data_IF_737896785967
#
_entry.id   IF_737896785967
#
_cell.length_a   1.000
_cell.length_b   1.000
_cell.length_c   1.000
_cell.angle_alpha   90.00
_cell.angle_beta   90.00
_cell.angle_gamma   90.00
#
_symmetry.space_group_name_H-M   'P 1'
#
loop_
_entity.id
_entity.type
_entity.pdbx_description
1 polymer ?
#
# COMPACT_ATOMS: atom_id res chain seq x y z
N UNK A 1 4.23 -16.48 -12.52
CA UNK A 1 3.45 -15.85 -12.27
C UNK A 1 2.95 -16.17 -10.80
N UNK A 2 2.33 -15.31 -9.80
CA UNK A 2 1.69 -15.85 -8.67
C UNK A 2 2.55 -15.83 -7.64
N UNK A 3 3.65 -15.14 -7.58
CA UNK A 3 5.02 -14.80 -6.60
C UNK A 3 4.40 -13.13 -6.40
N UNK A 4 3.60 -13.18 -5.03
CA UNK A 4 2.74 -12.04 -4.90
C UNK A 4 4.19 -10.58 -4.52
N UNK A 5 5.23 -10.90 -4.08
CA UNK A 5 6.67 -10.11 -4.04
C UNK A 5 7.09 -9.27 -5.32
N UNK A 6 6.92 -10.35 -6.58
CA UNK A 6 7.58 -10.09 -7.80
C UNK A 6 6.68 -9.59 -8.40
N UNK A 7 5.59 -9.67 -8.15
CA UNK A 7 4.36 -8.95 -9.22
C UNK A 7 3.73 -7.61 -8.65
N UNK A 8 3.49 -7.59 -7.45
CA UNK A 8 2.44 -6.35 -7.27
C UNK A 8 3.53 -5.41 -6.29
N UNK A 9 4.33 -6.31 -5.67
CA UNK A 9 5.23 -5.62 -4.83
C UNK A 9 6.19 -4.28 -5.77
N UNK A 10 6.71 -4.59 -6.59
CA UNK A 10 7.64 -3.68 -7.60
C UNK A 10 7.07 -2.52 -7.74
N UNK A 11 5.58 -2.51 -8.01
CA UNK A 11 4.89 -0.99 -7.98
C UNK A 11 4.94 -0.45 -6.85
N UNK A 12 4.46 -0.91 -5.62
CA UNK A 12 4.60 -0.32 -4.11
C UNK A 12 5.85 -0.01 -3.91
N UNK A 13 7.16 -0.62 -4.07
CA UNK A 13 8.87 -0.11 -3.93
C UNK A 13 8.83 1.18 -4.56
N UNK A 14 8.82 1.00 -6.24
CA UNK A 14 8.42 2.47 -6.76
C UNK A 14 7.88 3.71 -6.33
N UNK A 15 6.67 3.51 -5.83
CA UNK A 15 5.64 4.59 -5.11
C UNK A 15 6.42 4.87 -3.90
N UNK A 16 7.38 4.06 -3.08
CA UNK A 16 7.81 4.73 -2.00
C UNK A 16 9.17 5.33 -2.29
N UNK A 17 9.34 4.66 -3.36
CA UNK A 17 10.74 5.56 -4.23
C UNK A 17 10.69 6.58 -4.57
N UNK A 18 9.34 6.79 -5.38
CA UNK A 18 8.97 8.12 -5.64
C UNK A 18 8.80 9.35 -4.66
N UNK A 19 8.22 8.97 -3.78
CA UNK A 19 7.63 9.68 -2.41
C UNK A 19 8.42 10.19 -1.30
N UNK A 20 9.66 8.92 -1.12
CA UNK A 20 10.68 9.27 -0.32
C UNK A 20 12.07 9.61 -0.74
N UNK A 21 12.69 9.55 -2.11
CA UNK A 21 12.98 9.99 -2.71
C UNK A 21 13.12 10.72 -4.34
N UNK A 22 12.20 11.82 -4.00
CA UNK A 22 12.24 12.89 -5.19
C UNK A 22 13.21 12.85 -6.06
N UNK A 23 13.58 12.82 -7.47
CA UNK A 23 14.82 13.17 -8.13
C UNK A 23 15.60 12.61 -8.01
N UNK A 24 15.51 11.77 -6.93
CA UNK A 24 17.54 10.61 -6.67
C UNK A 24 17.16 9.76 -6.60
N UNK A 25 18.89 9.03 -7.52
CA UNK A 25 19.26 8.05 -8.27
C UNK A 25 19.25 7.19 -6.91
N UNK A 26 18.85 6.09 -7.17
CA UNK A 26 19.01 5.14 -6.00
C UNK A 26 19.76 4.01 -6.37
N UNK A 27 21.01 3.46 -5.77
CA UNK A 27 21.36 2.16 -6.44
C UNK A 27 21.19 0.98 -5.23
N UNK A 28 20.62 -0.02 -6.05
CA UNK A 28 20.33 -0.96 -4.95
C UNK A 28 21.36 -2.01 -4.31
N UNK A 29 23.06 -1.79 -4.87
CA UNK A 29 23.84 -2.32 -4.19
C UNK A 29 24.69 -1.64 -2.85
N UNK A 30 23.98 -0.05 -2.86
CA UNK A 30 24.83 0.74 -1.58
C UNK A 30 23.98 0.87 -0.84
N UNK A 31 22.96 1.33 -1.40
CA UNK A 31 21.56 2.26 -0.69
C UNK A 31 20.69 1.36 -0.27
N UNK A 32 20.55 0.31 -1.00
CA UNK A 32 19.38 -0.83 -0.28
C UNK A 32 20.38 -1.70 0.42
N UNK A 33 19.26 -1.96 1.67
CA UNK A 33 19.47 -3.77 3.25
C UNK A 33 18.50 -3.96 2.90
N UNK A 34 18.14 -4.99 2.68
CA UNK A 34 17.11 -6.29 2.96
C UNK A 34 17.21 -7.19 4.31
N UNK A 35 16.31 -6.58 5.31
CA UNK A 35 16.62 -6.90 6.65
C UNK A 35 15.64 -7.96 6.84
N UNK A 36 14.49 -8.30 6.32
CA UNK A 36 13.49 -9.66 6.62
C UNK A 36 12.33 -9.50 5.13
N UNK A 37 12.59 -11.01 4.47
CA UNK A 37 11.84 -11.45 4.03
C UNK A 37 11.37 -12.37 3.88
N UNK A 38 9.75 -12.49 3.88
CA UNK A 38 9.32 -14.11 3.65
C UNK A 38 7.79 -13.79 2.82
N UNK A 39 7.94 -15.12 2.38
CA UNK A 39 6.39 -15.48 1.62
C UNK A 39 5.40 -16.73 1.96
N UNK A 40 4.49 -16.68 1.94
CA UNK A 40 3.51 -18.18 2.14
C UNK A 40 2.48 -18.20 1.05
N UNK A 41 2.37 -19.13 0.77
CA UNK A 41 1.04 -19.35 0.05
C UNK A 41 -0.47 -18.82 0.59
N UNK A 42 -1.37 -18.79 -0.89
CA UNK A 42 -2.79 -18.81 -0.81
C UNK A 42 -3.40 -20.58 -1.00
N UNK A 43 -4.05 -21.23 0.00
CA UNK A 43 -4.62 -22.57 -0.61
C UNK A 43 -5.98 -22.08 -1.62
N UNK A 44 -5.55 -23.14 -2.76
CA UNK A 44 -6.87 -22.88 -3.95
C UNK A 44 -7.15 -24.39 -3.98
N UNK A 45 -8.26 -24.89 -3.77
CA UNK A 45 -8.98 -26.02 -3.66
C UNK A 45 -8.86 -26.58 -5.44
N UNK A 46 -8.95 -27.60 -6.00
CA UNK A 46 -9.31 -27.54 -7.32
C UNK A 46 -10.70 -27.17 -8.00
N UNK A 47 -11.51 -27.10 -7.12
CA UNK A 47 -13.00 -26.43 -7.44
C UNK A 47 -12.62 -25.11 -7.78
N UNK A 48 -11.99 -24.33 -6.64
CA UNK A 48 -11.71 -22.88 -7.16
C UNK A 48 -10.37 -22.87 -8.06
N UNK A 49 -9.96 -23.93 -8.35
CA UNK A 49 -9.07 -23.57 -9.53
C UNK A 49 -9.58 -23.44 -10.66
N UNK A 50 -10.37 -24.97 -10.97
CA UNK A 50 -11.59 -25.26 -11.93
C UNK A 50 -12.34 -23.79 -12.37
N UNK A 51 -13.37 -23.17 -11.50
CA UNK A 51 -14.04 -21.94 -11.63
C UNK A 51 -12.95 -21.13 -12.28
N UNK A 52 -11.93 -20.89 -11.92
CA UNK A 52 -11.32 -19.98 -12.37
C UNK A 52 -10.31 -19.82 -13.56
N UNK A 53 -10.00 -21.33 -14.01
CA UNK A 53 -9.12 -21.84 -15.21
C UNK A 53 -10.08 -22.88 -16.40
N UNK A 54 -11.22 -23.11 -15.99
CA UNK A 54 -12.13 -23.29 -16.55
C UNK A 54 -11.72 -25.23 -17.10
N UNK A 55 -10.68 -25.60 -16.56
CA UNK A 55 -10.12 -27.15 -16.22
C UNK A 55 -10.53 -27.52 -15.23
N UNK A 56 -10.60 -29.09 -15.19
CA UNK A 56 -10.84 -30.12 -14.64
C UNK A 56 -9.82 -30.38 -13.66
N UNK A 57 -8.86 -30.06 -13.56
CA UNK A 57 -7.57 -31.23 -13.33
C UNK A 57 -6.17 -29.97 -13.18
N UNK A 58 -5.42 -30.35 -12.22
CA UNK A 58 -4.08 -29.25 -11.89
C UNK A 58 -3.19 -29.98 -13.31
N UNK A 59 -2.85 -28.83 -13.98
CA UNK A 59 -1.69 -29.18 -14.71
C UNK A 59 -0.37 -30.00 -14.41
N UNK A 60 0.43 -30.76 -15.03
CA UNK A 60 1.03 -31.64 -14.44
C UNK A 60 2.44 -30.79 -14.18
N UNK A 61 2.48 -29.36 -14.42
CA UNK A 61 3.56 -29.00 -13.84
C UNK A 61 3.53 -28.14 -12.75
N UNK A 62 2.14 -28.00 -12.13
CA UNK A 62 1.79 -27.50 -11.03
C UNK A 62 2.70 -28.59 -9.80
N UNK A 63 2.52 -29.88 -10.27
CA UNK A 63 2.22 -31.14 -9.43
C UNK A 63 3.49 -30.80 -7.69
N UNK A 64 4.09 -30.28 -8.19
CA UNK A 64 5.58 -30.43 -6.99
C UNK A 64 4.91 -28.78 -5.78
N UNK A 65 4.01 -27.56 -6.31
CA UNK A 65 3.61 -26.99 -5.82
C UNK A 65 1.62 -27.76 -4.73
N UNK A 66 1.17 -29.12 -5.28
CA UNK A 66 -0.18 -29.39 -4.56
C UNK A 66 0.41 -30.36 -3.42
N UNK A 67 -0.49 -29.90 -2.20
CA UNK A 67 -0.42 -30.72 -1.30
C UNK A 67 -1.79 -30.57 -0.28
N UNK A 68 -2.06 -32.20 -0.63
CA UNK A 68 -3.40 -32.56 -0.08
C UNK A 68 -4.44 -32.02 -0.71
N UNK A 69 -3.93 -32.54 -2.36
CA UNK A 69 -4.97 -32.00 -3.12
C UNK A 69 -5.19 -30.74 -3.00
N UNK A 70 -4.53 -29.69 -2.60
CA UNK A 70 -4.51 -28.11 -2.35
C UNK A 70 -3.23 -27.40 -3.43
N UNK A 71 -3.61 -26.32 -4.15
CA UNK A 71 -2.37 -25.54 -4.98
C UNK A 71 -2.00 -24.81 -4.10
N UNK A 72 -0.77 -25.03 -3.27
CA UNK A 72 -0.22 -23.71 -3.00
C UNK A 72 0.36 -22.87 -3.52
N UNK A 73 -0.21 -21.72 -3.88
CA UNK A 73 0.46 -20.55 -4.61
C UNK A 73 0.82 -19.20 -4.08
N UNK A 74 1.76 -19.52 -3.87
CA UNK A 74 2.77 -18.41 -3.33
C UNK A 74 3.00 -16.61 -3.63
N UNK A 75 1.63 -16.41 -3.49
CA UNK A 75 0.87 -14.60 -3.48
C UNK A 75 0.98 -13.76 -2.84
N UNK A 76 1.50 -14.60 -1.50
CA UNK A 76 1.62 -13.48 -0.60
C UNK A 76 3.21 -13.44 -0.36
N UNK A 77 3.75 -11.97 0.24
CA UNK A 77 5.10 -11.85 1.06
C UNK A 77 4.75 -10.53 1.94
N UNK A 78 6.14 -10.66 2.11
CA UNK A 78 6.33 -9.17 3.22
C UNK A 78 8.01 -8.90 2.96
N UNK A 79 8.46 -7.76 3.17
CA UNK A 79 9.92 -7.25 2.48
C UNK A 79 9.73 -6.37 4.01
N UNK A 80 10.63 -6.60 4.59
CA UNK A 80 11.47 -5.09 5.36
C UNK A 80 12.85 -5.01 5.19
N UNK A 81 12.96 -3.45 4.57
CA UNK A 81 14.74 -3.01 3.81
C UNK A 81 14.84 -1.84 4.23
N UNK A 82 15.48 -1.19 4.03
CA UNK A 82 16.20 0.19 4.03
C UNK A 82 16.66 0.57 2.72
N UNK A 83 16.60 2.10 2.83
CA UNK A 83 17.09 2.69 1.72
C UNK A 83 18.03 4.04 1.84
N UNK A 84 18.79 4.15 1.78
CA UNK A 84 19.62 5.20 2.20
C UNK A 84 19.36 5.67 3.69
N UNK A 85 19.55 4.52 4.48
CA UNK A 85 19.26 4.38 6.17
C UNK A 85 17.78 4.24 6.55
N UNK A 86 17.06 5.00 5.57
CA UNK A 86 15.59 5.34 6.15
C UNK A 86 14.77 3.86 6.04
N UNK A 87 14.07 2.72 6.98
CA UNK A 87 13.09 2.09 7.18
C UNK A 87 12.42 2.00 6.60
N UNK A 88 12.08 0.97 5.52
CA UNK A 88 10.68 1.00 4.71
C UNK A 88 10.26 -0.68 5.05
N UNK A 89 8.90 -0.67 4.83
CA UNK A 89 8.36 -1.90 5.26
C UNK A 89 7.09 -1.99 4.43
N UNK A 90 6.58 -3.47 3.59
CA UNK A 90 5.85 -3.92 2.72
C UNK A 90 4.97 -5.18 2.93
N UNK A 91 4.24 -5.37 2.91
CA UNK A 91 3.31 -6.81 2.94
C UNK A 91 1.90 -6.71 2.19
N UNK A 92 2.15 -7.58 1.15
CA UNK A 92 1.38 -7.96 -0.26
C UNK A 92 0.11 -9.27 0.37
N UNK A 93 -1.14 -9.47 0.40
CA UNK A 93 -1.40 -10.19 0.60
C UNK A 93 -2.61 -10.60 -0.40
N UNK A 94 -2.84 -12.21 -1.28
CA UNK A 94 -3.79 -12.21 -1.95
C UNK A 94 -4.79 -13.18 -1.46
N UNK A 95 -5.74 -12.76 -1.51
CA UNK A 95 -6.98 -14.06 -0.94
C UNK A 95 -8.10 -14.34 -2.06
N UNK A 96 -8.61 -15.47 -2.46
CA UNK A 96 -8.74 -15.29 -3.89
C UNK A 96 -10.01 -15.42 -4.08
N UNK A 97 -10.88 -15.59 -2.19
CA UNK A 97 -12.24 -15.08 -2.70
C UNK A 97 -12.52 -13.62 -2.31
N UNK A 98 -12.39 -12.78 -2.94
CA UNK A 98 -12.74 -11.11 -2.21
C UNK A 98 -13.92 -10.86 -1.56
N UNK A 99 -13.66 -10.09 -0.56
CA UNK A 99 -14.91 -9.72 0.29
C UNK A 99 -16.51 -9.26 -0.40
N UNK A 100 -17.05 -9.76 -0.07
CA UNK A 100 -18.42 -9.26 -0.07
C UNK A 100 -18.49 -7.96 -1.06
N UNK A 101 -19.34 -7.36 -1.90
CA UNK A 101 -19.05 -5.42 -2.17
C UNK A 101 -17.18 -5.29 -2.56
N UNK A 102 -16.33 -6.11 -2.20
CA UNK A 102 -15.25 -5.95 -2.45
C UNK A 102 -14.37 -5.12 -3.38
N UNK A 103 -13.42 -4.47 -2.74
CA UNK A 103 -12.32 -4.02 -3.97
C UNK A 103 -10.66 -4.01 -3.43
N UNK A 104 -10.02 -3.53 -3.73
CA UNK A 104 -8.50 -4.13 -3.22
C UNK A 104 -8.36 -3.07 -1.97
N UNK A 105 -7.57 -3.35 -1.34
CA UNK A 105 -7.44 -2.89 0.13
C UNK A 105 -6.16 -2.01 -0.07
N UNK A 106 -5.76 -0.95 0.39
CA UNK A 106 -4.31 0.08 0.09
C UNK A 106 -4.22 0.10 1.25
N UNK A 107 -3.20 0.50 1.93
CA UNK A 107 -2.81 1.31 3.37
C UNK A 107 -1.28 2.03 2.78
N UNK A 108 -0.95 2.97 2.87
CA UNK A 108 0.34 3.73 2.65
C UNK A 108 0.54 4.60 4.05
N UNK A 109 1.74 4.20 5.04
CA UNK A 109 1.81 5.22 6.37
C UNK A 109 3.52 5.52 6.05
N UNK A 110 3.56 7.02 6.66
CA UNK A 110 4.86 7.80 6.23
C UNK A 110 5.02 8.45 7.59
N UNK A 111 5.49 7.99 8.61
CA UNK A 111 5.77 8.62 9.71
C UNK A 111 6.94 9.84 9.46
N UNK A 112 6.79 10.66 10.08
CA UNK A 112 7.84 12.26 9.85
C UNK A 112 8.03 12.25 11.43
N UNK A 113 8.85 13.88 11.83
CA UNK A 113 8.89 14.19 13.00
C UNK A 113 7.99 14.92 13.18
N UNK A 114 6.99 15.04 12.58
CA UNK A 114 5.98 16.16 13.15
C UNK A 114 4.49 16.15 12.81
N UNK A 115 4.45 14.93 11.68
CA UNK A 115 3.00 14.22 11.26
C UNK A 115 3.28 13.05 10.80
N UNK A 116 2.55 12.03 10.97
CA UNK A 116 2.35 10.86 10.01
C UNK A 116 1.24 10.33 9.05
N UNK A 117 1.43 11.03 8.13
CA UNK A 117 0.85 10.48 6.88
C UNK A 117 0.56 9.41 6.61
N UNK A 118 -0.84 8.94 6.21
CA UNK A 118 -1.80 7.65 5.55
C UNK A 118 -2.41 7.73 4.69
N UNK A 119 -2.55 6.85 3.81
CA UNK A 119 -3.26 6.93 2.51
C UNK A 119 -4.22 5.08 3.23
N UNK A 120 -5.27 5.42 2.79
CA UNK A 120 -6.19 4.25 3.09
C UNK A 120 -7.49 3.92 2.32
N UNK A 121 -7.23 2.85 1.73
CA UNK A 121 -8.56 2.11 0.59
C UNK A 121 -9.13 1.10 1.31
N UNK A 122 -9.99 1.07 1.84
CA UNK A 122 -10.72 -0.13 2.62
C UNK A 122 -12.10 -0.10 2.42
N UNK A 123 -12.73 -1.13 3.07
CA UNK A 123 -14.49 -0.90 2.96
C UNK A 123 -15.24 0.29 3.59
N UNK A 124 -14.42 0.87 5.00
CA UNK A 124 -14.83 2.05 5.70
C UNK A 124 -15.26 3.12 4.33
N UNK A 125 -14.19 3.19 3.97
CA UNK A 125 -14.23 4.30 3.28
C UNK A 125 -15.32 4.33 1.32
N UNK A 126 -15.58 2.78 0.91
CA UNK A 126 -15.73 2.91 -0.10
C UNK A 126 -14.76 2.60 -1.14
N UNK A 127 -13.60 1.69 -0.51
CA UNK A 127 -12.32 1.49 -1.00
C UNK A 127 -12.00 2.74 -2.07
N UNK A 128 -12.08 3.95 -1.68
CA UNK A 128 -11.42 5.08 -1.73
C UNK A 128 -10.73 5.71 -1.31
N UNK A 129 -9.82 5.91 -2.44
CA UNK A 129 -8.16 6.26 -1.55
C UNK A 129 -8.28 7.87 -0.70
N UNK A 130 -8.01 7.66 0.43
CA UNK A 130 -8.08 9.10 1.44
C UNK A 130 -6.90 9.15 1.47
N UNK A 131 -5.90 10.27 1.66
CA UNK A 131 -4.78 11.28 2.31
C UNK A 131 -5.62 11.79 3.93
N UNK A 132 -5.05 10.80 4.77
CA UNK A 132 -4.54 11.63 5.93
C UNK A 132 -3.53 12.16 6.42
N UNK A 133 -3.77 13.04 7.52
CA UNK A 133 -2.29 14.12 7.95
C UNK A 133 -3.00 13.98 9.64
N UNK A 134 -2.06 12.88 10.50
CA UNK A 134 -2.21 12.83 11.30
C UNK A 134 -0.92 13.47 12.63
N UNK A 135 -1.15 14.58 12.91
CA UNK A 135 -0.14 15.44 13.74
C UNK A 135 0.12 14.72 15.10
N UNK A 136 1.95 14.74 15.16
CA UNK A 136 2.42 14.00 16.45
C UNK A 136 2.17 14.36 17.55
N UNK A 137 1.50 13.89 18.72
CA UNK A 137 1.37 14.33 20.27
C UNK A 137 2.23 15.84 20.66
N UNK A 138 3.35 15.89 20.96
CA UNK A 138 3.93 16.46 21.16
C UNK A 138 4.29 18.12 20.14
N UNK A 139 3.32 18.00 19.04
CA UNK A 139 3.60 19.54 17.73
C UNK A 139 2.19 20.35 18.80
N UNK A 140 2.88 21.86 19.07
CA UNK A 140 1.57 22.83 19.32
C UNK A 140 0.75 22.36 17.77
N UNK A 141 -0.89 22.37 18.37
CA UNK A 141 -2.17 22.45 17.48
C UNK A 141 -2.13 23.73 16.30
N UNK A 142 -1.87 24.74 17.17
CA UNK A 142 -2.33 26.07 16.55
C UNK A 142 -0.71 26.40 15.16
N UNK A 143 0.46 26.32 15.66
CA UNK A 143 1.71 26.06 15.34
C UNK A 143 1.25 25.30 13.69
N UNK A 144 0.36 23.74 14.02
CA UNK A 144 0.84 22.56 12.96
C UNK A 144 -0.48 23.14 12.08
N UNK A 145 -1.50 23.58 12.81
CA UNK A 145 -2.75 24.00 11.65
C UNK A 145 -2.19 25.30 10.73
N UNK A 146 -1.06 25.81 11.27
CA UNK A 146 -1.42 27.71 10.17
C UNK A 146 0.18 26.95 9.16
N UNK A 147 0.88 25.94 9.54
CA UNK A 147 1.89 25.21 8.50
C UNK A 147 1.32 24.61 7.26
N UNK A 148 0.17 23.74 7.98
CA UNK A 148 -0.51 23.05 7.16
C UNK A 148 -1.28 23.22 6.03
N UNK A 149 -2.04 24.46 6.68
CA UNK A 149 -3.64 25.76 5.94
C UNK A 149 -1.83 26.37 4.52
N UNK A 150 -0.78 27.09 4.87
CA UNK A 150 0.25 27.56 3.98
C UNK A 150 0.60 26.44 2.83
N UNK A 151 0.86 25.21 3.61
CA UNK A 151 0.98 24.07 2.39
C UNK A 151 -0.29 23.67 1.98
N UNK A 152 -1.36 23.56 2.28
CA UNK A 152 -2.32 23.60 1.37
C UNK A 152 -2.43 24.48 0.17
N UNK A 153 -2.53 26.08 0.85
CA UNK A 153 -2.42 27.09 -0.48
C UNK A 153 -1.60 26.67 -0.97
N UNK A 154 -0.52 26.86 -0.55
CA UNK A 154 0.81 26.52 -1.75
C UNK A 154 0.49 25.04 -2.79
N UNK A 155 -0.20 24.04 -2.50
CA UNK A 155 -0.56 23.13 -3.43
C UNK A 155 -1.69 23.40 -4.04
N UNK A 156 -2.66 24.40 -4.05
CA UNK A 156 -3.72 24.85 -4.39
C UNK A 156 -3.14 25.57 -5.80
N UNK A 157 -2.50 26.05 -5.66
CA UNK A 157 -1.68 26.92 -6.88
C UNK A 157 -1.51 25.57 -8.57
N UNK A 158 -1.20 24.57 -7.89
CA UNK A 158 -1.45 23.48 -8.99
C UNK A 158 -2.88 22.60 -8.71
N UNK A 159 -2.97 22.71 -7.85
CA UNK A 159 -4.63 21.44 -7.43
C UNK A 159 -5.56 22.87 -7.15
N UNK A 160 -6.34 23.46 -7.49
CA UNK A 160 -7.06 24.40 -6.96
C UNK A 160 -8.37 23.84 -5.86
N UNK A 161 -8.85 22.57 -6.28
CA UNK A 161 -9.95 21.84 -5.71
C UNK A 161 -10.00 21.28 -4.22
N UNK A 162 -8.23 20.87 -4.06
CA UNK A 162 -7.82 20.43 -2.73
C UNK A 162 -8.44 21.08 -1.60
N UNK A 163 -8.92 20.68 -0.64
CA UNK A 163 -9.25 21.06 0.68
C UNK A 163 -8.94 20.40 2.08
N UNK A 164 -8.90 20.96 2.97
CA UNK A 164 -8.53 19.93 4.85
C UNK A 164 -9.58 19.75 5.59
N UNK A 165 -10.04 18.76 5.91
CA UNK A 165 -11.21 18.82 6.80
C UNK A 165 -10.29 17.91 8.30
N UNK A 166 -10.72 19.17 8.96
CA UNK A 166 -10.45 18.35 10.63
C UNK A 166 -11.07 17.40 11.05
N UNK A 167 -10.42 16.73 11.66
CA UNK A 167 -11.73 14.85 12.16
C UNK A 167 -11.27 14.69 13.43
N UNK A 168 -10.99 16.06 14.23
CA UNK A 168 -10.73 16.23 15.50
C UNK A 168 -9.38 14.69 15.73
N UNK A 169 -8.60 15.44 17.20
CA UNK A 169 -7.38 14.84 17.75
C UNK A 169 -6.39 14.67 16.83
N UNK A 170 -6.37 15.63 16.00
CA UNK A 170 -5.21 16.22 15.23
C UNK A 170 -4.85 15.36 14.33
N UNK A 171 -6.25 14.54 13.75
CA UNK A 171 -6.41 13.92 12.43
C UNK A 171 -6.85 15.05 11.11
N UNK A 172 -6.33 15.30 10.27
CA UNK A 172 -6.93 16.16 8.80
C UNK A 172 -7.03 15.15 8.17
N UNK A 173 -7.88 15.09 6.97
CA UNK A 173 -8.09 14.57 5.68
C UNK A 173 -8.04 15.59 4.50
N UNK A 174 -7.16 15.34 4.03
CA UNK A 174 -7.16 16.38 2.41
C UNK A 174 -8.13 15.61 1.32
N UNK A 175 -9.11 16.37 1.81
CA UNK A 175 -9.96 16.26 0.90
C UNK A 175 -10.00 16.49 -0.93
N UNK A 176 -10.39 15.60 -1.79
CA UNK A 176 -10.25 15.61 -3.27
C UNK A 176 -11.64 15.38 -3.92
N UNK A 177 -12.07 15.80 -4.42
CA UNK A 177 -13.65 16.22 -4.65
C UNK A 177 -13.60 14.48 -5.63
N UNK A 178 -14.51 13.79 -6.03
CA UNK A 178 -14.40 12.47 -6.55
C UNK A 178 -14.14 12.40 -8.18
N UNK A 179 -14.72 13.54 -8.61
CA UNK A 179 -14.54 13.86 -9.93
C UNK A 179 -13.18 14.65 -10.59
N UNK A 180 -12.54 14.60 -9.53
CA UNK A 180 -10.61 15.19 -10.05
C UNK A 180 -9.92 13.77 -9.32
N UNK A 181 -10.53 12.64 -8.87
CA UNK A 181 -9.61 11.26 -8.31
C UNK A 181 -9.05 10.71 -9.96
N UNK A 182 -8.05 10.53 -10.02
CA UNK A 182 -7.60 9.58 -11.22
C UNK A 182 -8.05 7.82 -10.82
#
# INVERSE_FOLDING_TARGET
>A
QGEGIADVTTHLIDLINWQCFPDEAIHYQSDVKVLSAKHWPTPITLAEFSQSTQTDSFPIYLKQYIKNDVLEVMANGSLDYTVKGICMGMKVTWNYTPPTNGGDTFTSIKKGSKATLKIVQDEKNGFVKELYIQKEPDIDNRTFEAQLQKTVEQLQITYPFLSVKNKKNGTYLIDIPQEKRL
#
